data_IF_514442775745
#
_entry.id   IF_514442775745
#
_cell.length_a   1.000
_cell.length_b   1.000
_cell.length_c   1.000
_cell.angle_alpha   90.00
_cell.angle_beta   90.00
_cell.angle_gamma   90.00
#
_symmetry.space_group_name_H-M   'P 1'
#
loop_
_entity.id
_entity.type
_entity.pdbx_description
1 polymer ?
2 non-polymer ?
3 non-polymer ?
4 water ?
#
# COMPACT_ATOMS: atom_id res chain seq x y z
N UNK A 1 9.54 -14.98 -5.54
CA UNK A 1 9.59 -14.89 -4.06
C UNK A 1 10.14 -13.52 -3.68
N UNK A 2 9.86 -13.10 -2.46
CA UNK A 2 10.48 -11.90 -1.96
C UNK A 2 11.86 -12.18 -1.45
N UNK A 3 12.67 -11.15 -1.56
CA UNK A 3 14.03 -11.25 -1.26
C UNK A 3 14.56 -10.17 -0.35
N UNK A 4 13.74 -9.18 0.01
CA UNK A 4 14.26 -8.02 0.75
C UNK A 4 13.75 -7.96 2.16
N UNK A 5 14.67 -7.73 3.11
CA UNK A 5 14.32 -7.32 4.41
C UNK A 5 14.43 -5.80 4.48
N UNK A 6 13.34 -5.13 4.16
CA UNK A 6 13.37 -3.68 4.14
C UNK A 6 13.50 -3.12 5.54
N UNK A 7 14.28 -2.05 5.66
CA UNK A 7 14.52 -1.46 6.95
C UNK A 7 13.53 -0.31 7.17
N UNK A 8 12.84 -0.33 8.29
CA UNK A 8 11.89 0.73 8.62
C UNK A 8 12.62 2.04 8.88
N UNK A 9 11.91 3.12 8.62
CA UNK A 9 12.40 4.45 8.89
C UNK A 9 12.80 4.59 10.36
N UNK A 10 14.00 5.12 10.59
CA UNK A 10 14.42 5.47 11.93
C UNK A 10 13.46 6.54 12.44
N UNK A 11 12.91 6.31 13.62
CA UNK A 11 12.02 7.30 14.16
C UNK A 11 10.65 7.38 13.50
N UNK A 12 10.23 6.30 12.84
CA UNK A 12 8.92 6.25 12.19
C UNK A 12 7.83 6.70 13.19
N UNK A 13 6.97 7.58 12.69
CA UNK A 13 5.89 8.15 13.46
C UNK A 13 4.59 7.42 13.07
N UNK A 14 4.23 6.42 13.87
CA UNK A 14 3.12 5.58 13.50
C UNK A 14 1.79 6.36 13.56
N UNK A 15 1.61 7.23 14.53
CA UNK A 15 0.31 7.89 14.63
C UNK A 15 0.08 8.81 13.46
N UNK A 16 1.12 9.44 12.94
CA UNK A 16 0.98 10.28 11.77
C UNK A 16 0.68 9.46 10.52
N UNK A 17 1.35 8.32 10.33
CA UNK A 17 1.10 7.50 9.15
C UNK A 17 -0.27 6.86 9.18
N UNK A 18 -0.62 6.31 10.36
CA UNK A 18 -1.86 5.62 10.59
C UNK A 18 -2.91 6.59 11.15
N UNK A 19 -3.15 7.67 10.41
CA UNK A 19 -4.05 8.72 10.89
C UNK A 19 -5.42 8.65 10.29
N UNK A 20 -5.72 7.57 9.56
CA UNK A 20 -7.02 7.39 8.93
C UNK A 20 -7.17 8.01 7.56
N UNK A 21 -6.14 8.68 7.07
CA UNK A 21 -6.25 9.37 5.78
C UNK A 21 -5.78 8.43 4.68
N UNK A 22 -5.96 8.91 3.45
CA UNK A 22 -5.64 8.14 2.26
C UNK A 22 -4.20 8.45 1.78
N UNK A 23 -3.52 7.40 1.33
CA UNK A 23 -2.23 7.46 0.63
C UNK A 23 -2.45 6.95 -0.79
N UNK A 24 -2.00 7.70 -1.79
CA UNK A 24 -2.07 7.26 -3.17
C UNK A 24 -0.70 6.72 -3.58
N UNK A 25 -0.70 5.60 -4.31
CA UNK A 25 0.55 5.16 -4.94
C UNK A 25 0.81 6.03 -6.16
N UNK A 26 1.92 6.73 -6.21
CA UNK A 26 2.28 7.50 -7.38
C UNK A 26 3.28 6.79 -8.28
N UNK A 27 4.08 5.87 -7.73
CA UNK A 27 5.11 5.19 -8.49
C UNK A 27 5.37 3.86 -7.82
N UNK A 28 5.70 2.85 -8.59
CA UNK A 28 5.95 1.55 -7.99
C UNK A 28 7.08 0.82 -8.71
N UNK A 29 7.71 -0.08 -7.97
CA UNK A 29 8.82 -0.87 -8.48
C UNK A 29 8.64 -2.31 -8.02
N UNK A 30 8.40 -3.20 -8.97
CA UNK A 30 8.19 -4.61 -8.72
C UNK A 30 9.49 -5.32 -9.08
N UNK A 31 10.18 -5.96 -8.12
CA UNK A 31 11.46 -6.59 -8.43
C UNK A 31 11.35 -7.78 -9.35
N UNK A 32 10.17 -8.34 -9.47
CA UNK A 32 9.89 -9.34 -10.52
C UNK A 32 8.88 -8.72 -11.49
N UNK A 33 9.35 -7.80 -12.37
CA UNK A 33 8.50 -6.81 -13.05
C UNK A 33 7.44 -7.30 -14.05
N UNK A 34 7.45 -8.59 -14.40
CA UNK A 34 6.31 -9.17 -15.11
C UNK A 34 5.23 -9.73 -14.15
N UNK A 35 5.42 -9.52 -12.85
CA UNK A 35 4.44 -9.93 -11.85
C UNK A 35 3.22 -9.02 -11.79
N UNK A 36 3.38 -7.75 -12.16
CA UNK A 36 2.26 -6.78 -12.12
C UNK A 36 2.22 -6.01 -13.44
N UNK A 37 1.04 -5.46 -13.81
CA UNK A 37 0.95 -4.71 -15.05
C UNK A 37 1.83 -3.48 -15.06
N UNK A 38 2.11 -3.01 -16.27
CA UNK A 38 2.89 -1.78 -16.45
C UNK A 38 2.05 -0.51 -16.30
N UNK A 39 0.72 -0.68 -16.29
CA UNK A 39 -0.21 0.41 -15.98
C UNK A 39 -1.11 -0.02 -14.84
N UNK A 40 -1.25 0.83 -13.82
CA UNK A 40 -2.00 0.47 -12.63
C UNK A 40 -2.43 1.69 -11.80
N UNK A 41 -3.44 1.49 -10.94
CA UNK A 41 -3.88 2.50 -9.97
C UNK A 41 -4.00 1.78 -8.62
N UNK A 42 -3.36 2.26 -7.54
CA UNK A 42 -3.60 1.72 -6.22
C UNK A 42 -3.57 2.85 -5.19
N UNK A 43 -4.31 2.62 -4.11
CA UNK A 43 -4.32 3.56 -2.97
C UNK A 43 -4.65 2.78 -1.73
N UNK A 44 -4.40 3.41 -0.58
CA UNK A 44 -4.71 2.76 0.67
C UNK A 44 -5.10 3.84 1.70
N UNK A 45 -5.79 3.38 2.73
CA UNK A 45 -6.00 4.16 3.93
C UNK A 45 -5.46 3.35 5.07
N UNK A 46 -4.94 4.04 6.07
CA UNK A 46 -4.20 3.45 7.17
C UNK A 46 -4.66 4.16 8.43
N UNK A 47 -5.10 3.40 9.44
CA UNK A 47 -5.54 4.06 10.65
C UNK A 47 -5.88 3.12 11.75
N UNK A 48 -6.17 3.64 12.93
CA UNK A 48 -6.67 2.82 14.02
C UNK A 48 -8.17 2.98 14.07
N UNK A 49 -8.89 1.88 14.17
CA UNK A 49 -10.33 1.88 14.21
C UNK A 49 -10.72 1.01 15.40
N UNK A 50 -11.35 1.65 16.37
CA UNK A 50 -11.78 0.99 17.59
C UNK A 50 -10.65 0.21 18.25
N UNK A 51 -9.50 0.88 18.31
CA UNK A 51 -8.33 0.32 18.92
C UNK A 51 -7.48 -0.62 18.09
N UNK A 52 -7.93 -0.95 16.89
CA UNK A 52 -7.29 -1.95 16.04
C UNK A 52 -6.54 -1.24 14.91
N UNK A 53 -5.30 -1.63 14.63
CA UNK A 53 -4.54 -1.05 13.52
C UNK A 53 -5.04 -1.67 12.24
N UNK A 54 -5.45 -0.84 11.26
CA UNK A 54 -6.12 -1.30 10.06
C UNK A 54 -5.54 -0.67 8.83
N UNK A 55 -5.68 -1.39 7.72
CA UNK A 55 -5.38 -0.83 6.44
C UNK A 55 -6.47 -1.28 5.48
N UNK A 56 -6.90 -0.36 4.63
CA UNK A 56 -7.79 -0.63 3.52
C UNK A 56 -7.05 -0.34 2.24
N UNK A 57 -7.24 -1.24 1.25
CA UNK A 57 -6.55 -1.15 -0.03
C UNK A 57 -7.56 -1.02 -1.13
N UNK A 58 -7.11 -0.36 -2.22
CA UNK A 58 -7.84 -0.29 -3.47
C UNK A 58 -6.86 -0.53 -4.59
N UNK A 59 -7.23 -1.43 -5.51
CA UNK A 59 -6.49 -1.71 -6.72
C UNK A 59 -7.42 -1.54 -7.91
N UNK A 60 -6.87 -0.97 -8.99
CA UNK A 60 -7.64 -0.83 -10.20
C UNK A 60 -6.73 -0.84 -11.41
N UNK A 61 -6.95 -1.82 -12.31
CA UNK A 61 -6.22 -1.94 -13.56
C UNK A 61 -6.94 -1.03 -14.53
N UNK A 62 -6.29 0.04 -14.96
CA UNK A 62 -6.96 1.02 -15.76
C UNK A 62 -7.28 0.57 -17.17
N UNK A 63 -6.70 -0.52 -17.61
CA UNK A 63 -6.99 -1.06 -18.93
C UNK A 63 -8.03 -2.16 -18.86
N UNK A 64 -7.87 -3.11 -17.96
CA UNK A 64 -8.85 -4.18 -17.88
C UNK A 64 -10.08 -3.84 -17.06
N UNK A 65 -10.03 -2.79 -16.22
CA UNK A 65 -11.10 -2.45 -15.27
C UNK A 65 -11.18 -3.42 -14.07
N UNK A 66 -10.22 -4.31 -13.94
CA UNK A 66 -10.23 -5.15 -12.77
C UNK A 66 -10.07 -4.28 -11.54
N UNK A 67 -10.98 -4.44 -10.55
CA UNK A 67 -11.09 -3.60 -9.35
C UNK A 67 -11.18 -4.53 -8.16
N UNK A 68 -10.51 -4.17 -7.07
CA UNK A 68 -10.82 -4.85 -5.84
C UNK A 68 -10.37 -3.99 -4.67
N UNK A 69 -11.07 -4.19 -3.56
CA UNK A 69 -10.75 -3.64 -2.28
C UNK A 69 -10.38 -4.72 -1.30
N UNK A 70 -9.58 -4.35 -0.29
CA UNK A 70 -9.22 -5.24 0.79
C UNK A 70 -9.18 -4.50 2.08
N UNK A 71 -9.39 -5.25 3.17
CA UNK A 71 -9.15 -4.73 4.54
C UNK A 71 -8.36 -5.76 5.33
N UNK A 72 -7.49 -5.25 6.19
CA UNK A 72 -6.73 -6.04 7.13
C UNK A 72 -6.62 -5.35 8.47
N UNK A 73 -6.58 -6.17 9.54
CA UNK A 73 -6.09 -5.75 10.85
C UNK A 73 -4.64 -6.11 10.97
N UNK A 74 -3.77 -5.09 11.03
CA UNK A 74 -2.34 -5.30 10.95
C UNK A 74 -1.76 -5.74 12.28
N UNK A 75 -0.79 -6.66 12.19
CA UNK A 75 -0.04 -7.11 13.34
C UNK A 75 1.35 -6.51 13.25
N UNK A 76 1.92 -6.22 14.39
CA UNK A 76 3.17 -5.50 14.44
C UNK A 76 4.31 -6.49 14.55
N UNK A 77 5.32 -6.37 13.70
CA UNK A 77 6.54 -7.13 13.83
C UNK A 77 7.60 -6.29 14.53
N UNK A 78 7.64 -5.00 14.21
CA UNK A 78 8.54 -4.03 14.82
C UNK A 78 8.07 -2.66 14.35
N UNK A 79 8.51 -1.57 14.96
CA UNK A 79 7.97 -0.30 14.55
C UNK A 79 8.24 -0.06 13.05
N UNK A 80 7.20 0.17 12.30
CA UNK A 80 7.20 0.37 10.89
C UNK A 80 7.15 -0.90 10.06
N UNK A 81 6.99 -2.10 10.64
CA UNK A 81 6.92 -3.37 9.89
C UNK A 81 5.75 -4.22 10.37
N UNK A 82 4.82 -4.47 9.44
CA UNK A 82 3.57 -5.07 9.77
C UNK A 82 3.30 -6.27 8.90
N UNK A 83 2.46 -7.16 9.44
CA UNK A 83 1.92 -8.27 8.68
C UNK A 83 0.40 -8.09 8.64
N UNK A 84 -0.17 -8.23 7.45
CA UNK A 84 -1.57 -7.92 7.17
C UNK A 84 -2.25 -9.14 6.54
N UNK A 85 -3.11 -9.86 7.28
CA UNK A 85 -3.91 -10.95 6.69
C UNK A 85 -5.20 -10.35 6.11
N UNK A 86 -5.26 -10.23 4.80
CA UNK A 86 -6.27 -9.44 4.12
C UNK A 86 -7.54 -10.20 3.83
N UNK A 87 -8.66 -9.50 3.78
CA UNK A 87 -9.88 -10.06 3.17
C UNK A 87 -10.25 -9.17 1.98
N UNK A 88 -10.69 -9.77 0.87
CA UNK A 88 -11.25 -9.01 -0.24
C UNK A 88 -12.69 -8.67 0.10
N UNK A 89 -13.03 -7.38 0.00
CA UNK A 89 -14.33 -6.83 0.29
C UNK A 89 -14.81 -6.01 -0.88
N UNK A 90 -16.13 -5.80 -0.94
CA UNK A 90 -16.62 -4.75 -1.83
C UNK A 90 -16.38 -3.38 -1.19
N UNK A 91 -16.72 -2.33 -1.90
CA UNK A 91 -16.40 -0.99 -1.42
C UNK A 91 -17.07 -0.64 -0.11
N UNK A 92 -18.14 -1.35 0.21
CA UNK A 92 -18.87 -1.11 1.42
C UNK A 92 -18.43 -2.02 2.57
N UNK A 93 -17.42 -2.85 2.34
CA UNK A 93 -16.92 -3.67 3.39
C UNK A 93 -17.50 -5.06 3.48
N UNK A 94 -18.40 -5.40 2.55
CA UNK A 94 -18.97 -6.74 2.56
C UNK A 94 -17.93 -7.76 2.11
N UNK A 95 -17.78 -8.85 2.85
CA UNK A 95 -16.73 -9.80 2.55
C UNK A 95 -17.02 -10.59 1.27
N UNK A 96 -16.03 -10.61 0.40
CA UNK A 96 -16.01 -11.40 -0.81
C UNK A 96 -15.13 -12.62 -0.69
N UNK A 97 -14.00 -12.47 -0.03
CA UNK A 97 -13.10 -13.55 0.23
C UNK A 97 -12.57 -13.37 1.65
N UNK A 98 -12.89 -14.32 2.50
CA UNK A 98 -12.55 -14.22 3.90
C UNK A 98 -11.04 -14.31 4.13
N UNK A 99 -10.63 -13.82 5.30
CA UNK A 99 -9.27 -14.01 5.76
C UNK A 99 -8.93 -15.50 5.71
N UNK A 100 -7.71 -15.80 5.28
CA UNK A 100 -7.22 -17.16 5.31
C UNK A 100 -5.74 -17.17 5.49
N UNK A 101 -5.29 -18.22 6.16
CA UNK A 101 -3.89 -18.51 6.30
C UNK A 101 -3.18 -18.54 4.96
N UNK A 102 -2.05 -17.89 4.91
CA UNK A 102 -1.30 -17.84 3.66
C UNK A 102 -1.74 -16.72 2.73
N UNK A 103 -2.83 -16.02 3.07
CA UNK A 103 -3.16 -14.77 2.34
C UNK A 103 -2.76 -13.65 3.24
N UNK A 104 -1.57 -13.10 3.04
CA UNK A 104 -1.14 -11.97 3.85
C UNK A 104 -0.11 -11.21 3.05
N UNK A 105 0.07 -9.93 3.40
CA UNK A 105 1.21 -9.18 2.94
C UNK A 105 1.97 -8.66 4.12
N UNK A 106 3.24 -8.40 3.90
CA UNK A 106 4.00 -7.62 4.85
C UNK A 106 4.13 -6.22 4.25
N UNK A 107 4.33 -5.22 5.10
CA UNK A 107 4.90 -3.99 4.55
C UNK A 107 5.81 -3.42 5.60
N UNK A 108 6.53 -2.52 5.08
CA UNK A 108 7.53 -1.82 5.85
C UNK A 108 7.54 -0.37 5.38
N UNK A 109 7.41 0.55 6.33
CA UNK A 109 7.46 1.96 5.98
C UNK A 109 8.93 2.37 6.07
N UNK A 110 9.55 2.61 4.90
CA UNK A 110 10.97 2.92 4.83
C UNK A 110 11.23 4.41 5.07
N UNK A 111 10.26 5.20 4.69
CA UNK A 111 10.41 6.63 4.81
C UNK A 111 8.99 7.13 4.88
N UNK A 112 8.72 8.11 5.72
CA UNK A 112 7.44 8.80 5.72
C UNK A 112 7.62 10.20 6.29
N UNK A 113 6.89 11.12 5.71
CA UNK A 113 6.68 12.38 6.34
C UNK A 113 5.21 12.64 6.22
N UNK A 114 4.77 13.87 6.47
CA UNK A 114 3.35 14.10 6.50
C UNK A 114 2.69 13.94 5.17
N UNK A 115 3.45 14.10 4.09
CA UNK A 115 2.89 14.12 2.76
C UNK A 115 3.25 12.98 1.84
N UNK A 116 4.34 12.27 2.14
CA UNK A 116 4.93 11.30 1.24
C UNK A 116 5.47 10.13 2.03
N UNK A 117 5.65 9.01 1.33
CA UNK A 117 6.19 7.82 1.97
C UNK A 117 6.79 6.90 0.92
N UNK A 118 7.68 6.04 1.39
CA UNK A 118 8.21 4.93 0.61
C UNK A 118 7.96 3.69 1.42
N UNK A 119 7.30 2.71 0.79
CA UNK A 119 7.01 1.45 1.45
C UNK A 119 7.53 0.29 0.62
N UNK A 120 7.81 -0.79 1.33
CA UNK A 120 8.06 -2.09 0.74
C UNK A 120 6.90 -3.00 1.10
N UNK A 121 6.38 -3.80 0.15
CA UNK A 121 5.37 -4.84 0.46
C UNK A 121 5.70 -6.18 -0.21
N UNK A 122 5.55 -7.24 0.55
CA UNK A 122 5.69 -8.59 0.05
C UNK A 122 4.34 -9.27 0.17
N UNK A 123 3.72 -9.57 -0.95
CA UNK A 123 2.42 -10.24 -0.98
C UNK A 123 2.57 -11.78 -1.06
N UNK A 124 1.81 -12.47 -0.23
CA UNK A 124 1.66 -13.93 -0.25
C UNK A 124 0.18 -14.19 -0.50
N UNK A 125 -0.13 -14.93 -1.55
CA UNK A 125 -1.49 -15.19 -1.88
C UNK A 125 -1.57 -16.56 -2.46
N UNK A 126 -2.02 -17.51 -1.64
CA UNK A 126 -2.16 -18.91 -2.04
C UNK A 126 -0.83 -19.43 -2.53
N UNK A 127 -0.85 -20.11 -3.67
CA UNK A 127 0.36 -20.72 -4.19
C UNK A 127 0.98 -19.88 -5.32
N UNK A 128 0.59 -18.60 -5.40
CA UNK A 128 1.25 -17.67 -6.33
C UNK A 128 2.67 -17.40 -5.87
N UNK A 129 3.55 -17.11 -6.83
CA UNK A 129 4.93 -16.70 -6.53
C UNK A 129 5.12 -15.24 -6.91
N UNK A 130 5.23 -14.41 -5.89
CA UNK A 130 5.20 -12.95 -6.04
C UNK A 130 6.48 -12.39 -5.47
N UNK A 131 6.91 -11.24 -6.00
CA UNK A 131 8.14 -10.63 -5.56
C UNK A 131 7.92 -9.34 -4.81
N UNK A 132 9.03 -8.77 -4.38
CA UNK A 132 9.02 -7.53 -3.63
C UNK A 132 8.42 -6.40 -4.46
N UNK A 133 7.65 -5.51 -3.83
CA UNK A 133 7.04 -4.40 -4.54
C UNK A 133 7.17 -3.14 -3.67
N UNK A 134 7.93 -2.15 -4.18
CA UNK A 134 8.11 -0.88 -3.49
C UNK A 134 7.13 0.10 -4.07
N UNK A 135 6.65 0.99 -3.21
CA UNK A 135 5.73 2.03 -3.67
C UNK A 135 6.08 3.36 -3.05
N UNK A 136 6.07 4.38 -3.90
CA UNK A 136 6.08 5.77 -3.45
C UNK A 136 4.65 6.23 -3.30
N UNK A 137 4.36 6.76 -2.12
CA UNK A 137 3.02 7.23 -1.79
C UNK A 137 3.03 8.75 -1.63
N UNK A 138 1.86 9.35 -1.85
CA UNK A 138 1.67 10.76 -1.54
C UNK A 138 0.25 10.92 -1.05
N UNK A 139 0.06 11.95 -0.22
CA UNK A 139 -1.30 12.37 0.19
C UNK A 139 -2.05 13.00 -0.96
N UNK A 140 -1.34 13.56 -1.94
CA UNK A 140 -1.93 14.20 -3.10
C UNK A 140 -1.72 13.26 -4.29
N UNK A 141 -2.81 12.83 -4.88
CA UNK A 141 -2.74 11.82 -5.94
C UNK A 141 -1.95 12.27 -7.15
N UNK A 142 -1.77 13.57 -7.31
CA UNK A 142 -1.08 14.08 -8.50
C UNK A 142 0.37 14.49 -8.26
N UNK A 143 0.84 14.31 -7.03
CA UNK A 143 2.15 14.87 -6.69
C UNK A 143 3.31 14.12 -7.34
N UNK A 144 4.20 14.86 -7.97
CA UNK A 144 5.46 14.32 -8.37
C UNK A 144 6.29 14.04 -7.13
N UNK A 145 7.10 12.99 -7.20
CA UNK A 145 7.94 12.66 -6.07
C UNK A 145 8.96 13.75 -5.81
N UNK A 146 8.99 14.21 -4.56
CA UNK A 146 9.92 15.22 -4.09
C UNK A 146 11.25 14.64 -3.68
N UNK A 147 12.14 15.56 -3.33
CA UNK A 147 13.46 15.20 -2.93
C UNK A 147 13.53 14.30 -1.69
N UNK A 148 12.66 14.52 -0.69
CA UNK A 148 12.72 13.69 0.51
C UNK A 148 12.51 12.23 0.12
N UNK A 149 11.42 11.95 -0.59
CA UNK A 149 11.14 10.55 -0.89
C UNK A 149 12.13 10.00 -1.94
N UNK A 150 12.52 10.82 -2.92
CA UNK A 150 13.51 10.32 -3.88
C UNK A 150 14.86 9.99 -3.23
N UNK A 151 15.27 10.81 -2.26
CA UNK A 151 16.47 10.51 -1.54
C UNK A 151 16.32 9.20 -0.78
N UNK A 152 15.15 8.95 -0.22
CA UNK A 152 14.90 7.69 0.46
C UNK A 152 14.99 6.50 -0.48
N UNK A 153 14.51 6.69 -1.71
CA UNK A 153 14.66 5.65 -2.69
C UNK A 153 16.15 5.33 -2.93
N UNK A 154 16.97 6.37 -3.09
CA UNK A 154 18.40 6.17 -3.22
C UNK A 154 19.01 5.53 -1.99
N UNK A 155 18.56 5.96 -0.81
CA UNK A 155 19.15 5.42 0.42
C UNK A 155 18.83 3.94 0.60
N UNK A 156 17.78 3.47 -0.04
CA UNK A 156 17.41 2.06 -0.07
C UNK A 156 18.19 1.31 -1.14
N UNK A 157 19.08 2.05 -1.82
CA UNK A 157 19.88 1.48 -2.90
C UNK A 157 18.98 1.00 -4.04
N UNK A 158 18.01 1.85 -4.36
CA UNK A 158 17.12 1.68 -5.51
C UNK A 158 17.28 2.87 -6.43
N UNK A 159 16.92 2.67 -7.69
CA UNK A 159 16.97 3.72 -8.69
C UNK A 159 15.55 4.20 -8.99
N UNK A 160 15.28 5.45 -8.65
CA UNK A 160 13.94 5.97 -8.87
C UNK A 160 13.54 5.91 -10.33
N UNK A 161 14.51 6.06 -11.22
CA UNK A 161 14.23 6.01 -12.65
C UNK A 161 13.58 4.71 -13.10
N UNK A 162 13.73 3.66 -12.30
CA UNK A 162 13.14 2.40 -12.64
C UNK A 162 11.69 2.29 -12.21
N UNK A 163 11.25 3.13 -11.29
CA UNK A 163 9.86 3.10 -10.84
C UNK A 163 8.90 3.48 -11.94
N UNK A 164 7.76 2.79 -11.96
CA UNK A 164 6.69 3.05 -12.93
C UNK A 164 5.65 3.99 -12.33
N UNK A 165 5.41 5.11 -13.02
CA UNK A 165 4.43 6.08 -12.53
C UNK A 165 3.01 5.59 -12.75
N UNK A 166 2.10 5.94 -11.85
CA UNK A 166 0.68 5.69 -12.06
C UNK A 166 -0.08 6.91 -12.63
N UNK A 167 0.63 8.01 -12.88
CA UNK A 167 -0.02 9.30 -13.15
C UNK A 167 -0.72 9.43 -14.48
N UNK A 168 -0.37 8.59 -15.44
CA UNK A 168 -0.95 8.78 -16.77
C UNK A 168 -2.03 7.78 -17.06
N UNK A 169 -2.73 7.32 -16.03
CA UNK A 169 -3.76 6.31 -16.23
C UNK A 169 -5.21 6.78 -16.01
N UNK A 170 -5.42 8.08 -15.83
CA UNK A 170 -6.73 8.65 -15.52
C UNK A 170 -7.36 8.08 -14.25
N UNK A 171 -6.50 7.63 -13.32
CA UNK A 171 -6.94 7.03 -12.03
C UNK A 171 -7.91 7.96 -11.28
N UNK A 172 -9.12 7.47 -10.91
CA UNK A 172 -10.01 8.21 -10.02
C UNK A 172 -10.35 7.30 -8.84
N UNK A 173 -10.33 7.85 -7.64
CA UNK A 173 -10.41 7.08 -6.42
C UNK A 173 -11.62 7.43 -5.58
N UNK A 174 -12.20 6.40 -4.97
CA UNK A 174 -13.29 6.61 -4.03
C UNK A 174 -12.68 6.71 -2.63
N UNK A 175 -12.29 7.92 -2.26
CA UNK A 175 -11.66 8.20 -0.98
C UNK A 175 -12.56 7.88 0.20
N UNK A 176 -13.87 8.06 0.00
CA UNK A 176 -14.86 7.80 1.03
C UNK A 176 -14.90 6.34 1.36
N UNK A 177 -14.88 5.50 0.34
CA UNK A 177 -14.88 4.07 0.57
C UNK A 177 -13.64 3.58 1.33
N UNK A 178 -12.44 4.06 0.99
CA UNK A 178 -11.21 3.67 1.75
C UNK A 178 -11.24 4.08 3.18
N UNK A 179 -11.72 5.30 3.41
CA UNK A 179 -11.78 5.72 4.80
C UNK A 179 -12.78 4.87 5.56
N UNK A 180 -13.93 4.63 4.97
CA UNK A 180 -14.92 3.89 5.73
C UNK A 180 -14.57 2.40 5.86
N UNK A 181 -13.78 1.86 4.93
CA UNK A 181 -13.36 0.47 5.03
C UNK A 181 -12.48 0.22 6.26
N UNK A 182 -11.84 1.28 6.78
CA UNK A 182 -11.00 1.08 7.96
C UNK A 182 -11.79 0.51 9.11
N UNK A 183 -13.09 0.76 9.17
CA UNK A 183 -13.89 0.29 10.26
C UNK A 183 -14.44 -1.12 10.05
N UNK A 184 -14.19 -1.73 8.89
CA UNK A 184 -14.83 -2.97 8.46
C UNK A 184 -14.01 -4.24 8.58
X LIG B 1 0.57 -6.03 -4.84
X LIG C 1 -4.08 -12.05 -7.62
X LIG C 1 -3.09 -11.61 -8.24
X LIG C 1 -2.55 -12.28 -9.15
X LIG C 1 -2.47 -10.27 -7.90
X LIG C 1 -3.32 -9.06 -8.30
X LIG C 1 -2.58 -7.83 -7.92
X LIG C 1 -1.83 -6.93 -8.77
X LIG C 1 -1.66 -7.03 -10.26
X LIG C 1 -2.44 -7.30 -6.58
X LIG C 1 -2.95 -7.81 -5.46
X LIG C 1 -1.66 -6.19 -6.57
X LIG C 1 -1.31 -5.99 -7.86
X LIG C 1 -0.57 -4.90 -8.13
X LIG C 1 -0.14 -3.83 -7.51
X LIG C 1 0.47 -2.70 -8.04
X LIG C 1 0.88 -2.39 -9.43
X LIG C 1 0.63 -1.81 -6.91
X LIG C 1 1.24 -0.44 -6.85
X LIG C 1 -1.17 -5.06 -4.95
X LIG C 1 -1.95 -6.46 -3.82
X LIG C 1 -2.87 -7.50 -4.17
X LIG C 1 -0.33 -3.72 -6.17
X LIG C 1 0.15 -2.51 -5.84
X LIG C 1 0.22 -2.00 -4.49
X LIG C 1 -0.11 -2.77 -3.33
X LIG C 1 0.17 -2.32 -2.04
X LIG C 1 0.76 -1.02 -1.60
X LIG C 1 -0.28 -3.37 -1.18
X LIG C 1 -0.23 -3.41 0.32
X LIG C 1 -0.65 -3.99 -3.37
X LIG C 1 -0.80 -4.31 -2.07
X LIG C 1 -1.38 -5.52 -1.60
X LIG C 1 -2.12 -6.42 -2.41
X LIG C 1 -2.92 -7.43 -1.92
X LIG C 1 -3.28 -7.73 -0.51
X LIG C 1 -3.41 -8.14 -3.08
X LIG C 1 -4.35 -9.31 -3.05
X LIG C 1 -5.77 -8.83 -2.70
X LIG C 1 -6.79 -9.92 -2.74
X LIG C 1 -6.61 -10.96 -3.38
X LIG C 1 -7.81 -9.77 -2.04
#
# INVERSE_FOLDING_TARGET
ACTKNAIAQTGFNKDKYFNGDVWYVTDYLDLEPDDVPKRYCAALAAGTASGKLKEALYHYDPKTQDTFYDVSELQVESLGKYTANFKKVDKNGNVKVAVTAGNYYTFTVMYADDSSALIHTCLHKGNKDLGDLYAVLNRNKDAAAGDKVKSAVSAATLEFSKFISTKENNCAYDNDSLKSLLTK
NH3 N
FDD O2D CGD O1D CBD CAD C3D C2D CMD C4D CHA ND C1D CHD C4C C3C CMF C2C CMC FE NA C1A NC C1C CHC C4B C3B CME C2B CMB NB C1B CHB C4A C3A CMA C2A CAA CBA CGA O1A O2A
#
